data_IF_566705248370
#
_entry.id   IF_566705248370
#
_cell.length_a   1.000
_cell.length_b   1.000
_cell.length_c   1.000
_cell.angle_alpha   90.00
_cell.angle_beta   90.00
_cell.angle_gamma   90.00
#
_symmetry.space_group_name_H-M   'P 1'
#
loop_
_entity.id
_entity.type
_entity.pdbx_description
1 polymer ?
#
# COMPACT_ATOMS: atom_id res chain seq x y z
N UNK A 1 -7.78 -44.69 -23.18
CA UNK A 1 -9.27 -43.78 -22.03
C UNK A 1 -9.61 -42.25 -22.88
N UNK A 2 -10.72 -42.52 -23.31
CA UNK A 2 -11.45 -41.81 -24.00
C UNK A 2 -12.39 -40.59 -23.23
N UNK A 3 -11.41 -39.45 -23.72
CA UNK A 3 -11.67 -38.51 -22.81
C UNK A 3 -13.12 -37.43 -23.88
N UNK A 4 -14.08 -38.67 -23.53
CA UNK A 4 -15.54 -38.18 -24.38
C UNK A 4 -15.87 -37.22 -23.66
N UNK A 5 -15.56 -35.87 -23.44
CA UNK A 5 -16.20 -34.63 -23.39
C UNK A 5 -16.25 -34.28 -25.01
N UNK A 6 -17.60 -34.43 -25.50
CA UNK A 6 -18.14 -33.33 -26.79
C UNK A 6 -17.66 -32.07 -26.42
N UNK A 7 -17.16 -31.19 -27.58
CA UNK A 7 -16.80 -29.86 -27.33
C UNK A 7 -18.31 -29.25 -27.27
N UNK A 8 -17.85 -28.58 -26.06
CA UNK A 8 -19.30 -27.25 -25.34
C UNK A 8 -19.33 -26.58 -26.71
N UNK A 9 -20.45 -25.89 -27.11
CA UNK A 9 -20.69 -24.58 -28.14
C UNK A 9 -19.99 -23.49 -27.43
N UNK A 10 -19.52 -22.88 -27.97
CA UNK A 10 -18.92 -21.63 -27.76
C UNK A 10 -20.02 -20.90 -27.13
N UNK A 11 -21.56 -20.89 -27.47
CA UNK A 11 -22.68 -20.45 -26.49
C UNK A 11 -22.77 -20.53 -24.89
N UNK A 12 -22.71 -22.14 -24.82
CA UNK A 12 -22.84 -22.62 -23.68
C UNK A 12 -21.39 -22.28 -22.45
N UNK A 13 -20.34 -22.29 -23.66
CA UNK A 13 -19.54 -21.91 -22.62
C UNK A 13 -19.69 -20.51 -21.88
N UNK A 14 -20.13 -19.70 -22.70
CA UNK A 14 -20.24 -17.74 -22.49
C UNK A 14 -21.86 -18.28 -21.50
N UNK A 15 -22.51 -18.69 -21.37
CA UNK A 15 -23.79 -18.79 -20.65
C UNK A 15 -23.27 -19.23 -19.15
N UNK A 16 -22.28 -20.58 -19.15
CA UNK A 16 -21.64 -20.79 -17.94
C UNK A 16 -20.84 -19.90 -17.51
N UNK A 17 -19.98 -19.27 -18.27
CA UNK A 17 -19.28 -18.01 -17.60
C UNK A 17 -20.53 -16.64 -16.87
N UNK A 18 -21.14 -16.70 -17.71
CA UNK A 18 -22.39 -15.15 -17.34
C UNK A 18 -22.91 -16.01 -15.93
N UNK A 19 -23.32 -17.30 -15.91
CA UNK A 19 -23.72 -17.71 -14.21
C UNK A 19 -22.91 -17.90 -13.24
N UNK A 20 -21.22 -17.78 -13.83
CA UNK A 20 -20.11 -17.85 -12.78
C UNK A 20 -19.96 -15.92 -12.40
N UNK A 21 -20.12 -15.50 -13.29
CA UNK A 21 -20.00 -13.50 -12.95
C UNK A 21 -21.53 -13.28 -11.69
N UNK A 22 -22.68 -13.59 -12.29
CA UNK A 22 -23.85 -13.79 -11.62
C UNK A 22 -23.59 -14.18 -9.75
N UNK A 23 -23.14 -15.65 -10.01
CA UNK A 23 -22.89 -16.44 -8.67
C UNK A 23 -21.61 -15.67 -7.83
N UNK A 24 -20.67 -15.02 -8.61
CA UNK A 24 -19.36 -13.94 -7.65
C UNK A 24 -19.95 -12.86 -7.24
N UNK A 25 -21.04 -12.24 -7.69
CA UNK A 25 -21.50 -11.08 -7.77
C UNK A 25 -22.41 -11.13 -6.67
N UNK A 26 -23.32 -12.18 -6.06
CA UNK A 26 -23.82 -12.70 -5.31
C UNK A 26 -23.35 -12.81 -4.02
N UNK A 27 -22.74 -13.35 -4.09
CA UNK A 27 -21.67 -13.84 -3.25
C UNK A 27 -20.75 -12.67 -2.12
N UNK A 28 -20.64 -12.09 -3.21
CA UNK A 28 -19.57 -10.27 -2.82
C UNK A 28 -20.58 -9.29 -2.26
N UNK A 29 -21.93 -9.51 -2.38
CA UNK A 29 -23.47 -9.29 -1.78
C UNK A 29 -23.17 -9.75 -0.71
N UNK A 30 -23.68 -10.96 -0.28
CA UNK A 30 -23.37 -11.85 0.96
C UNK A 30 -21.93 -11.31 2.27
N UNK A 31 -21.09 -10.98 1.10
CA UNK A 31 -19.90 -10.65 2.14
C UNK A 31 -20.05 -9.31 2.81
N UNK A 32 -20.79 -8.50 1.87
CA UNK A 32 -21.51 -7.24 2.10
C UNK A 32 -22.08 -7.36 3.73
N UNK A 33 -23.50 -7.95 3.08
CA UNK A 33 -24.38 -7.86 4.31
C UNK A 33 -23.67 -8.24 5.71
N UNK A 34 -22.67 -9.63 5.58
CA UNK A 34 -21.67 -10.18 6.91
C UNK A 34 -20.78 -8.80 7.22
N UNK A 35 -20.34 -8.26 6.39
CA UNK A 35 -19.54 -6.57 6.67
C UNK A 35 -20.48 -5.56 7.52
N UNK A 36 -21.33 -5.14 7.59
CA UNK A 36 -22.60 -4.70 7.89
C UNK A 36 -22.90 -4.85 9.47
N UNK A 37 -23.29 -6.44 9.36
CA UNK A 37 -23.26 -6.87 10.23
C UNK A 37 -22.28 -7.08 11.92
N UNK A 38 -21.59 -6.94 11.13
CA UNK A 38 -19.76 -7.05 11.74
C UNK A 38 -20.24 -5.63 12.15
N UNK A 39 -19.78 -4.12 11.43
CA UNK A 39 -19.67 -3.20 11.65
C UNK A 39 -21.11 -2.56 13.09
N UNK A 40 -21.96 -3.08 12.72
CA UNK A 40 -23.10 -2.78 13.65
C UNK A 40 -22.68 -3.42 14.90
N UNK A 41 -22.44 -4.67 15.33
CA UNK A 41 -21.62 -5.40 16.21
C UNK A 41 -20.50 -4.23 16.92
N UNK A 42 -19.02 -3.91 16.14
CA UNK A 42 -18.27 -3.32 16.59
C UNK A 42 -18.41 -1.77 16.88
N UNK A 43 -19.31 -0.94 16.91
CA UNK A 43 -19.55 0.84 16.73
C UNK A 43 -18.60 0.98 18.06
N UNK A 44 -17.84 2.05 18.14
CA UNK A 44 -17.13 2.21 19.57
C UNK A 44 -17.74 3.88 19.26
N UNK A 45 -18.40 4.03 20.77
CA UNK A 45 -19.65 5.11 20.74
C UNK A 45 -19.20 5.75 22.10
N UNK A 46 -18.33 5.93 22.92
CA UNK A 46 -17.69 6.05 23.92
C UNK A 46 -16.83 5.07 24.88
N UNK A 47 -16.35 5.67 25.73
CA UNK A 47 -15.47 4.61 26.61
C UNK A 47 -15.65 3.73 27.35
N UNK A 48 -17.11 3.40 27.47
CA UNK A 48 -17.93 1.99 27.73
C UNK A 48 -18.38 1.86 26.74
N UNK A 49 -18.05 2.20 25.03
CA UNK A 49 -17.75 0.79 24.12
C UNK A 49 -16.48 0.53 23.62
N UNK A 50 -15.63 1.03 24.42
CA UNK A 50 -14.19 1.06 24.21
C UNK A 50 -13.62 -0.20 25.07
N UNK A 51 -13.83 -1.33 23.84
CA UNK A 51 -13.12 -2.81 24.25
C UNK A 51 -12.13 -2.17 25.35
N UNK A 52 -12.16 -2.63 26.67
CA UNK A 52 -11.28 -2.79 28.02
C UNK A 52 -10.49 -3.84 27.90
N UNK A 53 -9.00 -4.04 26.77
CA UNK A 53 -8.75 -5.00 25.90
C UNK A 53 -7.92 -5.29 27.17
N UNK A 54 -6.95 -4.48 27.72
CA UNK A 54 -6.68 -5.33 29.03
C UNK A 54 -6.41 -3.63 29.97
N UNK A 55 -5.46 -4.07 31.08
CA UNK A 55 -5.31 -2.59 32.31
C UNK A 55 -4.89 -2.03 31.29
N UNK A 56 -5.36 -0.59 31.38
CA UNK A 56 -4.84 0.93 30.54
C UNK A 56 -4.65 1.43 29.32
N UNK A 57 -5.96 0.68 28.57
CA UNK A 57 -5.63 0.86 26.85
C UNK A 57 -7.14 1.07 26.23
N UNK A 58 -7.57 2.30 25.75
CA UNK A 58 -8.73 2.56 25.62
C UNK A 58 -8.90 2.44 24.16
N UNK A 59 -9.29 1.29 23.31
CA UNK A 59 -10.20 1.59 21.84
C UNK A 59 -10.74 2.67 21.71
N UNK A 60 -10.56 3.77 21.04
CA UNK A 60 -11.55 4.79 20.64
C UNK A 60 -12.26 4.93 19.47
N UNK A 61 -12.29 3.58 18.58
CA UNK A 61 -12.55 3.76 17.07
C UNK A 61 -11.56 4.08 15.95
N UNK A 62 -11.34 3.98 14.95
CA UNK A 62 -11.41 4.93 13.45
C UNK A 62 -12.07 4.69 12.70
N UNK A 63 -12.17 6.61 12.19
CA UNK A 63 -12.99 6.59 11.01
C UNK A 63 -12.52 5.99 9.59
N UNK A 64 -13.43 4.90 9.52
CA UNK A 64 -12.93 4.38 8.38
C UNK A 64 -14.54 4.42 6.77
N UNK A 65 -15.56 5.26 7.16
CA UNK A 65 -16.21 6.20 6.29
C UNK A 65 -15.83 7.41 6.58
N UNK A 66 -17.12 8.15 5.54
CA UNK A 66 -17.27 9.71 6.01
C UNK A 66 -17.96 10.19 7.02
N UNK A 67 -18.22 11.42 7.15
CA UNK A 67 -18.83 11.93 8.07
C UNK A 67 -20.34 11.99 8.83
N UNK A 68 -20.74 11.16 9.67
CA UNK A 68 -21.80 10.50 10.16
C UNK A 68 -21.43 9.06 10.04
N UNK A 69 -20.85 7.85 9.34
CA UNK A 69 -20.92 6.64 9.65
C UNK A 69 -20.12 6.69 11.02
N UNK A 70 -20.64 5.19 11.81
CA UNK A 70 -19.69 4.54 13.05
C UNK A 70 -18.20 4.94 13.01
N UNK A 71 -17.82 5.66 13.71
CA UNK A 71 -16.35 4.70 14.36
C UNK A 71 -16.23 3.45 14.56
N UNK A 72 -15.29 2.26 14.33
CA UNK A 72 -15.41 0.84 14.68
C UNK A 72 -14.40 0.35 15.29
N UNK A 73 -14.11 -0.42 15.99
CA UNK A 73 -13.05 -0.80 16.54
C UNK A 73 -11.75 -1.45 16.13
N UNK A 74 -10.64 -0.91 16.06
CA UNK A 74 -9.41 -0.45 15.73
C UNK A 74 -9.36 -2.32 15.36
N UNK A 75 -9.01 -3.01 16.55
CA UNK A 75 -8.42 -4.31 16.89
C UNK A 75 -9.46 -5.26 16.06
N UNK A 76 -10.46 -5.54 16.04
CA UNK A 76 -11.60 -6.37 15.57
C UNK A 76 -11.56 -5.44 13.91
N UNK A 77 -11.65 -4.68 13.69
CA UNK A 77 -10.96 -4.53 12.09
C UNK A 77 -9.84 -5.23 11.48
N UNK A 78 -8.81 -5.03 12.21
CA UNK A 78 -7.54 -6.08 11.36
C UNK A 78 -7.87 -7.56 11.32
N UNK A 79 -8.91 -8.28 12.66
CA UNK A 79 -9.13 -9.55 12.54
C UNK A 79 -9.90 -9.62 11.30
N UNK A 80 -11.08 -8.73 10.90
CA UNK A 80 -12.09 -8.57 9.82
C UNK A 80 -11.18 -8.79 8.57
N UNK A 81 -10.26 -7.68 8.20
CA UNK A 81 -9.15 -7.66 6.81
C UNK A 81 -8.35 -8.93 7.01
N UNK A 82 -7.94 -9.59 7.88
CA UNK A 82 -6.84 -10.31 8.04
C UNK A 82 -7.87 -11.80 7.30
N UNK A 83 -8.88 -12.24 7.45
CA UNK A 83 -9.90 -12.93 7.20
C UNK A 83 -10.45 -12.67 5.82
N UNK A 84 -10.46 -11.32 5.82
CA UNK A 84 -10.82 -11.03 4.07
C UNK A 84 -9.82 -11.28 3.12
N UNK A 85 -8.29 -11.71 3.57
CA UNK A 85 -7.17 -11.90 2.62
C UNK A 85 -6.45 -10.63 2.35
N UNK A 86 -7.13 -9.21 2.86
CA UNK A 86 -6.65 -8.11 2.39
C UNK A 86 -5.36 -7.61 3.26
N UNK A 87 -4.73 -6.65 2.40
CA UNK A 87 -3.84 -5.57 3.25
C UNK A 87 -4.56 -4.93 4.29
N UNK A 88 -3.48 -4.34 5.43
CA UNK A 88 -4.54 -3.43 6.41
C UNK A 88 -5.06 -2.39 6.14
N UNK A 89 -4.03 -1.69 4.97
CA UNK A 89 -4.82 0.09 4.26
C UNK A 89 -5.84 -0.35 2.99
N UNK A 90 -5.57 -1.57 2.30
CA UNK A 90 -6.73 -2.13 0.99
C UNK A 90 -8.20 -2.38 1.87
N UNK A 91 -7.81 -3.79 3.00
CA UNK A 91 -8.93 -3.81 3.89
C UNK A 91 -10.07 -2.99 4.64
N UNK A 92 -9.14 -1.94 5.19
CA UNK A 92 -9.78 -0.67 5.81
C UNK A 92 -10.57 0.17 4.43
N UNK A 93 -9.84 0.27 3.71
CA UNK A 93 -10.20 1.25 2.63
C UNK A 93 -11.83 0.37 1.97
N UNK A 94 -11.48 -1.16 1.52
CA UNK A 94 -12.76 -1.87 1.46
C UNK A 94 -13.79 -2.08 2.22
N UNK A 95 -13.69 -2.43 3.89
CA UNK A 95 -14.42 -2.18 4.64
C UNK A 95 -15.36 -0.41 4.86
N UNK A 96 -14.51 0.19 4.50
CA UNK A 96 -14.86 1.24 4.84
C UNK A 96 -15.89 1.76 3.73
N UNK A 97 -15.46 1.35 2.18
CA UNK A 97 -16.44 1.71 1.32
C UNK A 97 -18.50 1.20 1.66
N UNK A 98 -17.98 -0.35 2.45
CA UNK A 98 -19.40 -0.93 2.29
C UNK A 98 -19.92 -0.28 3.49
N UNK A 99 -19.32 0.06 4.77
CA UNK A 99 -19.98 1.00 5.63
C UNK A 99 -19.89 2.27 5.33
N UNK A 100 -19.15 3.19 4.61
CA UNK A 100 -19.89 4.31 3.54
C UNK A 100 -21.39 4.18 3.07
N UNK A 101 -21.53 3.12 2.00
CA UNK A 101 -22.59 2.48 1.49
C UNK A 101 -23.62 2.44 2.38
N UNK A 102 -23.98 1.27 3.09
CA UNK A 102 -24.30 0.94 4.31
C UNK A 102 -25.16 2.12 5.43
N UNK A 103 -24.60 3.18 5.57
CA UNK A 103 -24.40 4.06 6.72
C UNK A 103 -24.96 5.34 6.01
N UNK A 104 -24.47 6.66 5.12
CA UNK A 104 -24.17 7.21 4.03
C UNK A 104 -25.31 7.17 2.56
N UNK A 105 -25.07 6.46 1.97
CA UNK A 105 -25.46 5.91 0.69
C UNK A 105 -26.90 4.41 1.12
N UNK A 106 -27.49 5.07 1.56
CA UNK A 106 -28.73 3.51 1.95
C UNK A 106 -29.23 3.36 0.72
N UNK A 107 -29.61 4.31 -0.04
CA UNK A 107 -30.17 3.64 -1.74
C UNK A 107 -29.42 3.04 -2.19
N UNK A 108 -28.40 3.68 -2.65
CA UNK A 108 -27.12 2.68 -3.26
C UNK A 108 -26.86 0.91 -2.48
N UNK A 109 -27.02 0.95 -1.44
CA UNK A 109 -26.62 -0.18 -0.65
C UNK A 109 -27.82 -1.01 -0.64
N UNK A 110 -29.15 -0.73 0.02
CA UNK A 110 -30.44 -1.09 -0.63
C UNK A 110 -30.20 -2.10 -2.45
N UNK A 111 -29.90 -0.78 -3.25
CA UNK A 111 -29.96 -1.39 -4.70
C UNK A 111 -28.77 -2.43 -4.76
N UNK A 112 -27.15 -2.09 -4.23
CA UNK A 112 -26.70 -3.45 -4.00
C UNK A 112 -26.95 -4.90 -3.50
N UNK A 113 -28.05 -5.04 -1.93
CA UNK A 113 -28.56 -6.26 -1.80
C UNK A 113 -29.39 -6.88 -2.38
N UNK A 114 -29.98 -5.99 -3.09
CA UNK A 114 -31.50 -6.25 -4.00
C UNK A 114 -30.74 -6.64 -5.43
N UNK A 115 -29.27 -6.76 -5.84
CA UNK A 115 -29.26 -7.18 -6.88
C UNK A 115 -28.60 -6.01 -7.84
N UNK A 116 -29.32 -4.99 -7.46
CA UNK A 116 -29.71 -3.66 -8.42
C UNK A 116 -28.77 -3.13 -9.24
N UNK A 117 -27.64 -2.86 -8.37
CA UNK A 117 -26.59 -2.23 -8.76
C UNK A 117 -25.09 -3.12 -8.41
N UNK A 118 -24.34 -3.08 -9.26
CA UNK A 118 -22.93 -3.98 -8.80
C UNK A 118 -22.34 -2.98 -7.98
N UNK A 119 -21.74 -4.34 -6.90
CA UNK A 119 -20.76 -3.80 -5.57
C UNK A 119 -19.49 -2.82 -5.89
N UNK A 120 -18.79 -2.96 -6.97
CA UNK A 120 -18.36 -1.84 -7.67
C UNK A 120 -18.42 -0.51 -7.96
N UNK A 121 -19.68 -0.67 -8.58
CA UNK A 121 -20.21 0.48 -9.09
C UNK A 121 -20.69 1.34 -7.46
N UNK A 122 -21.07 0.68 -6.50
CA UNK A 122 -21.23 1.33 -5.13
C UNK A 122 -19.84 1.99 -4.51
N UNK A 123 -19.23 0.54 -4.71
CA UNK A 123 -17.58 1.42 -4.31
C UNK A 123 -17.09 2.90 -4.68
N UNK A 124 -17.22 2.78 -5.76
CA UNK A 124 -16.67 3.88 -6.94
C UNK A 124 -17.83 5.10 -6.29
N UNK A 125 -19.07 5.02 -6.16
CA UNK A 125 -19.75 6.27 -5.38
C UNK A 125 -19.62 6.49 -4.04
N UNK A 126 -18.88 5.31 -3.13
CA UNK A 126 -18.67 5.61 -2.13
C UNK A 126 -17.16 6.55 -1.88
N UNK A 127 -16.35 5.80 -3.05
CA UNK A 127 -15.39 6.66 -2.69
C UNK A 127 -14.81 8.03 -2.93
N UNK A 128 -16.23 8.68 -3.81
CA UNK A 128 -16.17 9.82 -4.77
C UNK A 128 -17.29 10.81 -3.52
N UNK A 129 -18.25 10.37 -3.01
CA UNK A 129 -18.27 10.49 -1.28
C UNK A 129 -17.93 10.94 -0.30
N UNK A 130 -17.06 9.86 0.43
CA UNK A 130 -16.60 10.13 1.37
C UNK A 130 -16.46 11.69 1.81
N UNK A 131 -15.32 12.32 1.18
CA UNK A 131 -14.76 13.57 1.55
C UNK A 131 -15.84 14.44 1.13
N UNK A 132 -17.54 14.14 1.19
CA UNK A 132 -18.71 15.19 0.94
C UNK A 132 -18.94 15.16 2.87
N UNK A 133 -19.92 16.03 2.85
CA UNK A 133 -21.00 16.16 4.44
C UNK A 133 -21.81 15.22 4.29
N UNK A 134 -23.19 14.85 5.16
CA UNK A 134 -23.67 13.73 5.28
C UNK A 134 -25.12 14.24 4.59
N UNK A 135 -25.11 15.51 4.11
CA UNK A 135 -26.85 15.39 3.24
C UNK A 135 -26.18 15.73 1.96
N UNK A 136 -25.12 16.32 1.65
CA UNK A 136 -24.43 16.30 0.25
C UNK A 136 -23.96 14.49 -0.58
N UNK A 137 -23.61 14.31 0.06
CA UNK A 137 -23.83 11.90 0.16
C UNK A 137 -25.00 11.86 -0.20
N UNK A 138 -25.94 12.12 0.58
CA UNK A 138 -27.48 11.44 1.10
C UNK A 138 -28.64 12.06 -0.56
N UNK A 139 -27.41 13.63 -1.18
CA UNK A 139 -28.30 13.69 -2.14
C UNK A 139 -27.47 13.05 -3.53
N UNK A 140 -26.09 12.50 -3.55
CA UNK A 140 -26.05 11.54 -4.26
C UNK A 140 -26.36 10.35 -4.57
N UNK A 141 -27.02 9.99 -3.48
CA UNK A 141 -27.42 8.37 -3.50
C UNK A 141 -28.78 8.61 -3.66
N UNK A 142 -29.73 9.53 -3.50
CA UNK A 142 -31.06 9.51 -3.96
C UNK A 142 -30.99 9.48 -5.55
N UNK A 143 -30.06 9.81 -6.12
CA UNK A 143 -29.52 10.20 -7.82
C UNK A 143 -28.98 9.05 -8.38
N UNK A 144 -27.91 8.25 -7.60
CA UNK A 144 -27.08 6.98 -8.28
C UNK A 144 -27.51 5.78 -8.06
N UNK A 145 -28.47 5.54 -6.80
CA UNK A 145 -29.20 4.08 -6.85
C UNK A 145 -28.96 3.16 -7.80
N UNK A 146 -29.87 3.66 -9.09
CA UNK A 146 -30.25 3.30 -10.27
C UNK A 146 -29.23 2.84 -11.26
N UNK A 147 -28.20 3.72 -11.13
CA UNK A 147 -27.20 3.80 -12.40
C UNK A 147 -26.46 2.51 -12.80
N UNK A 148 -27.28 1.93 -12.83
CA UNK A 148 -27.05 0.56 -13.75
C UNK A 148 -26.64 0.73 -15.40
N UNK A 149 -25.58 -0.16 -15.81
CA UNK A 149 -25.30 0.21 -17.29
C UNK A 149 -24.13 1.17 -17.32
N UNK A 150 -23.70 1.80 -16.34
CA UNK A 150 -22.72 3.13 -16.96
C UNK A 150 -21.02 2.27 -16.97
N UNK A 151 -20.41 2.19 -17.19
CA UNK A 151 -19.37 2.64 -16.81
C UNK A 151 -18.54 3.54 -16.10
N UNK A 152 -17.29 3.13 -15.54
CA UNK A 152 -16.71 3.72 -15.08
C UNK A 152 -16.62 5.14 -15.11
N UNK A 153 -15.93 5.65 -16.10
CA UNK A 153 -16.09 7.08 -16.70
C UNK A 153 -17.25 8.16 -16.24
N UNK A 154 -18.15 7.18 -16.92
CA UNK A 154 -19.59 7.40 -16.41
C UNK A 154 -20.41 8.02 -15.26
N UNK A 155 -19.93 7.13 -14.70
CA UNK A 155 -20.41 7.04 -13.07
C UNK A 155 -20.10 8.05 -12.46
N UNK A 156 -18.67 8.28 -12.35
CA UNK A 156 -17.82 9.81 -11.83
C UNK A 156 -18.41 10.91 -12.33
N UNK A 157 -18.57 10.89 -14.05
CA UNK A 157 -19.41 12.10 -14.17
C UNK A 157 -20.77 12.17 -13.72
N UNK A 158 -21.34 11.17 -13.24
CA UNK A 158 -22.35 11.34 -12.87
C UNK A 158 -22.59 11.58 -11.50
N UNK A 159 -21.36 11.10 -10.43
CA UNK A 159 -21.35 11.74 -8.76
C UNK A 159 -20.88 13.40 -9.13
N UNK A 160 -20.33 13.46 -9.84
CA UNK A 160 -19.47 14.87 -9.98
C UNK A 160 -20.44 15.96 -10.47
N UNK A 161 -21.15 15.70 -11.57
CA UNK A 161 -22.64 16.39 -11.73
C UNK A 161 -23.84 16.12 -10.89
N UNK A 162 -24.03 15.54 -10.25
CA UNK A 162 -24.73 15.49 -8.98
C UNK A 162 -24.48 16.03 -7.84
N UNK A 163 -23.12 16.18 -7.06
CA UNK A 163 -22.46 17.57 -5.85
C UNK A 163 -22.53 18.82 -6.56
N UNK A 164 -21.91 18.63 -8.15
CA UNK A 164 -22.54 20.58 -8.45
C UNK A 164 -23.81 21.09 -8.45
N UNK A 165 -24.91 19.72 -8.86
CA UNK A 165 -25.99 20.34 -8.45
C UNK A 165 -26.92 20.48 -7.00
N UNK A 166 -26.20 19.77 -6.18
CA UNK A 166 -26.48 19.91 -4.58
C UNK A 166 -25.74 21.61 -4.01
N UNK A 167 -24.48 21.43 -4.27
CA UNK A 167 -23.44 22.58 -4.14
C UNK A 167 -22.92 23.19 -5.28
N UNK A 168 -23.23 24.25 -5.87
CA UNK A 168 -22.80 24.81 -6.98
C UNK A 168 -21.63 25.94 -6.60
N UNK A 169 -21.99 26.59 -5.24
CA UNK A 169 -21.12 27.86 -5.35
C UNK A 169 -19.81 27.35 -4.46
N UNK A 170 -20.28 25.91 -3.67
CA UNK A 170 -18.77 25.38 -3.01
C UNK A 170 -18.52 24.71 -3.93
N UNK A 171 -18.69 24.01 -5.07
CA UNK A 171 -18.09 23.69 -5.82
C UNK A 171 -17.17 24.29 -6.65
N UNK A 172 -17.88 25.41 -7.24
CA UNK A 172 -16.84 26.52 -8.04
C UNK A 172 -15.69 27.56 -6.61
N UNK A 173 -16.25 27.12 -5.33
CA UNK A 173 -14.89 27.44 -4.64
C UNK A 173 -13.75 26.73 -4.48
N UNK A 174 -14.03 25.14 -4.01
CA UNK A 174 -13.32 23.92 -4.63
C UNK A 174 -12.81 24.26 -5.94
N UNK A 175 -12.92 24.53 -6.86
CA UNK A 175 -12.47 24.47 -8.25
C UNK A 175 -11.58 24.97 -7.69
N UNK A 176 -11.87 26.52 -7.59
CA UNK A 176 -10.76 27.75 -7.22
C UNK A 176 -9.67 27.66 -6.27
N UNK A 177 -9.99 26.65 -5.14
CA UNK A 177 -9.05 26.00 -4.34
C UNK A 177 -7.75 25.14 -5.02
N UNK A 178 -9.11 24.45 -6.05
CA UNK A 178 -7.80 22.92 -6.59
C UNK A 178 -6.65 23.55 -7.52
N UNK A 179 -6.74 24.97 -7.85
CA UNK A 179 -5.64 25.35 -7.90
C UNK A 179 -4.46 25.67 -7.05
N UNK A 180 -4.67 25.53 -5.85
CA UNK A 180 -3.70 25.79 -5.03
C UNK A 180 -3.22 24.20 -4.45
N UNK A 181 -3.68 23.47 -5.45
CA UNK A 181 -3.22 21.95 -4.97
C UNK A 181 -1.98 21.21 -5.75
N UNK A 182 -1.50 21.99 -6.02
CA UNK A 182 0.35 22.24 -7.34
C UNK A 182 0.44 20.69 -6.19
N UNK A 183 1.05 20.02 -6.92
CA UNK A 183 2.17 19.00 -6.49
C UNK A 183 3.19 18.22 -7.78
N UNK A 184 3.56 17.71 -6.71
CA UNK A 184 4.50 16.74 -8.11
C UNK A 184 5.08 15.54 -7.61
N UNK A 185 4.64 14.51 -7.45
CA UNK A 185 4.92 13.10 -6.74
C UNK A 185 5.57 12.21 -7.71
N UNK A 186 5.96 11.21 -6.82
CA UNK A 186 6.97 10.55 -7.87
C UNK A 186 6.66 9.42 -7.34
N UNK A 187 6.39 8.42 -8.21
CA UNK A 187 5.41 7.19 -7.64
C UNK A 187 6.54 6.07 -7.39
N UNK A 188 6.12 5.00 -6.88
CA UNK A 188 6.84 3.74 -6.73
C UNK A 188 7.70 2.95 -8.31
N UNK A 189 8.37 2.45 -8.21
CA UNK A 189 9.23 1.62 -9.12
C UNK A 189 8.54 0.79 -9.71
N UNK A 190 8.43 0.92 -10.94
CA UNK A 190 7.34 -0.02 -11.61
C UNK A 190 7.91 -1.36 -11.99
N UNK A 191 7.75 -2.08 -12.38
CA UNK A 191 8.16 -3.93 -12.81
C UNK A 191 9.37 -3.84 -14.32
N UNK A 192 9.47 -2.94 -14.47
CA UNK A 192 10.70 -2.33 -15.37
C UNK A 192 11.95 -1.78 -14.89
N UNK A 193 11.63 -1.48 -13.47
CA UNK A 193 12.29 -0.60 -12.98
C UNK A 193 12.45 0.86 -13.20
N UNK A 194 11.28 1.48 -14.03
CA UNK A 194 11.34 2.58 -14.49
C UNK A 194 10.08 3.14 -13.19
N UNK A 195 10.07 4.83 -12.86
CA UNK A 195 9.28 5.14 -11.85
C UNK A 195 8.25 6.37 -12.65
N UNK A 196 6.92 6.51 -12.76
CA UNK A 196 5.97 7.07 -12.95
C UNK A 196 6.25 8.54 -12.16
N UNK A 197 6.00 9.28 -12.99
CA UNK A 197 5.99 10.97 -12.36
C UNK A 197 5.01 11.69 -12.99
N UNK A 198 3.71 12.23 -11.59
CA UNK A 198 3.17 12.51 -12.41
C UNK A 198 2.80 14.14 -10.91
N UNK A 199 2.11 15.03 -11.77
CA UNK A 199 2.29 16.55 -11.15
C UNK A 199 1.37 17.55 -12.18
N UNK A 200 0.88 18.51 -10.86
CA UNK A 200 0.00 19.60 -10.97
C UNK A 200 0.65 20.77 -10.76
N UNK A 201 0.97 21.23 -12.25
CA UNK A 201 2.01 23.03 -11.93
C UNK A 201 1.17 24.10 -12.51
N UNK A 202 1.79 24.76 -12.31
CA UNK A 202 0.96 26.19 -12.81
C UNK A 202 1.62 26.03 -14.63
N UNK A 203 0.38 26.48 -15.18
CA UNK A 203 0.65 26.49 -16.52
C UNK A 203 1.87 26.93 -17.30
N UNK A 204 2.47 28.60 -17.13
CA UNK A 204 3.66 28.77 -17.32
C UNK A 204 4.65 28.04 -16.68
N UNK A 205 4.79 27.34 -15.61
CA UNK A 205 6.06 26.26 -14.78
C UNK A 205 5.69 25.07 -15.57
N UNK A 206 4.72 24.67 -16.00
CA UNK A 206 4.64 23.63 -16.46
C UNK A 206 4.93 23.63 -18.39
N UNK A 207 4.60 24.90 -18.86
CA UNK A 207 5.36 25.08 -20.29
C UNK A 207 7.03 25.44 -19.98
N UNK A 208 7.33 25.91 -19.04
CA UNK A 208 9.11 26.04 -19.06
C UNK A 208 9.41 25.23 -18.73
N UNK A 209 9.41 24.02 -18.22
CA UNK A 209 9.92 22.64 -17.73
C UNK A 209 9.63 21.72 -19.17
N UNK A 210 8.41 21.81 -20.06
CA UNK A 210 8.50 20.93 -21.03
C UNK A 210 9.62 21.67 -22.19
N UNK A 211 9.59 22.90 -22.16
CA UNK A 211 10.38 23.29 -22.63
C UNK A 211 12.17 23.13 -22.80
N UNK A 212 12.36 23.08 -21.14
CA UNK A 212 13.68 22.65 -20.54
C UNK A 212 14.13 21.31 -20.77
N UNK A 213 12.57 20.40 -20.78
CA UNK A 213 12.99 19.23 -21.26
C UNK A 213 13.29 18.68 -22.71
N UNK A 214 12.21 19.53 -23.28
CA UNK A 214 13.04 19.41 -24.89
C UNK A 214 14.46 20.03 -25.49
N UNK A 215 14.42 20.88 -25.30
CA UNK A 215 15.78 21.61 -25.60
C UNK A 215 16.95 20.54 -25.08
N UNK A 216 16.87 20.18 -24.31
CA UNK A 216 18.01 18.85 -23.87
C UNK A 216 17.87 17.76 -24.49
N UNK A 217 16.23 17.06 -24.77
CA UNK A 217 15.90 15.99 -25.59
C UNK A 217 17.00 16.26 -26.80
N UNK A 218 16.78 17.64 -27.88
CA UNK A 218 17.09 17.96 -28.62
C UNK A 218 18.94 17.87 -28.77
N UNK A 219 19.79 18.49 -27.58
CA UNK A 219 21.07 18.54 -27.72
C UNK A 219 21.57 16.79 -27.49
N UNK A 220 20.89 16.33 -26.79
CA UNK A 220 20.87 14.30 -26.68
C UNK A 220 21.45 14.46 -28.23
N UNK A 221 20.15 14.60 -28.72
CA UNK A 221 20.36 13.81 -30.44
C UNK A 221 21.22 13.91 -31.14
N UNK A 222 21.30 15.72 -30.80
CA UNK A 222 22.64 16.21 -31.67
C UNK A 222 24.17 15.92 -31.30
N UNK A 223 24.17 15.33 -29.91
CA UNK A 223 25.42 14.55 -29.30
C UNK A 223 25.35 13.47 -29.87
N UNK A 224 24.84 12.63 -30.45
CA UNK A 224 24.55 11.62 -31.08
C UNK A 224 23.64 10.06 -30.15
N UNK A 225 22.69 10.73 -29.27
CA UNK A 225 21.85 9.43 -28.46
C UNK A 225 20.57 9.48 -29.52
N UNK A 226 20.83 8.29 -30.13
CA UNK A 226 19.85 7.66 -31.13
C UNK A 226 18.80 7.08 -30.38
N UNK A 227 18.29 7.42 -29.36
CA UNK A 227 17.02 6.95 -28.12
C UNK A 227 15.92 7.52 -28.77
N UNK A 228 14.95 7.18 -29.17
CA UNK A 228 13.76 7.95 -29.40
C UNK A 228 13.65 9.37 -28.83
N UNK A 229 12.84 10.50 -29.13
CA UNK A 229 12.67 11.41 -28.60
C UNK A 229 12.07 11.42 -27.27
N UNK A 230 10.78 10.78 -26.72
CA UNK A 230 10.60 10.37 -25.28
C UNK A 230 11.41 9.98 -24.21
N UNK A 231 12.21 8.84 -24.72
CA UNK A 231 13.56 8.21 -24.23
C UNK A 231 14.44 9.49 -23.85
N UNK A 232 14.99 10.28 -24.76
CA UNK A 232 15.85 11.60 -24.87
C UNK A 232 14.91 12.08 -23.60
N UNK A 233 13.68 12.62 -23.85
CA UNK A 233 13.17 13.79 -22.89
C UNK A 233 13.55 13.23 -21.68
N UNK A 234 12.57 11.81 -21.28
CA UNK A 234 13.19 10.57 -20.06
C UNK A 234 14.68 11.30 -19.49
N UNK A 235 15.52 10.95 -20.20
CA UNK A 235 16.85 11.35 -20.13
C UNK A 235 16.94 12.91 -19.46
N UNK A 236 16.44 13.45 -20.20
CA UNK A 236 17.03 15.10 -20.52
C UNK A 236 16.20 15.64 -18.83
N UNK A 237 15.12 14.82 -18.72
CA UNK A 237 14.73 15.37 -17.34
C UNK A 237 15.50 14.76 -15.86
N UNK A 238 16.12 13.48 -16.11
CA UNK A 238 16.89 12.74 -15.18
C UNK A 238 18.25 13.93 -15.29
N UNK A 239 18.78 14.27 -16.32
CA UNK A 239 19.74 15.71 -15.94
C UNK A 239 19.73 16.73 -15.79
N UNK A 240 18.48 17.30 -15.81
CA UNK A 240 18.25 18.61 -15.17
C UNK A 240 18.27 17.86 -13.40
N UNK A 241 17.43 17.14 -12.77
CA UNK A 241 17.68 16.49 -11.51
C UNK A 241 19.34 16.38 -11.44
N UNK A 242 19.82 15.52 -12.08
CA UNK A 242 21.40 15.37 -11.55
C UNK A 242 22.29 16.74 -11.89
N UNK A 243 22.37 17.78 -12.72
CA UNK A 243 23.10 18.96 -12.01
C UNK A 243 22.46 19.68 -10.86
N UNK A 244 21.66 19.55 -10.50
CA UNK A 244 21.02 20.16 -9.06
C UNK A 244 21.83 19.66 -7.62
N UNK A 245 21.42 18.16 -7.98
CA UNK A 245 21.98 16.57 -6.63
C UNK A 245 23.44 17.00 -6.50
N UNK A 246 24.55 17.40 -7.33
CA UNK A 246 25.79 17.53 -7.93
C UNK A 246 26.11 18.48 -7.24
N UNK A 247 25.45 19.84 -6.96
CA UNK A 247 26.12 20.55 -5.90
C UNK A 247 25.91 20.50 -4.52
N UNK A 248 27.08 21.03 -3.42
CA UNK A 248 26.74 20.69 -1.81
C UNK A 248 25.93 21.95 -1.86
N UNK A 249 24.51 21.81 -1.19
CA UNK A 249 23.79 22.82 -0.89
C UNK A 249 24.32 23.59 0.47
N UNK A 250 24.60 25.08 0.05
CA UNK A 250 25.28 25.85 0.87
C UNK A 250 24.07 26.36 2.09
N UNK A 251 24.18 26.14 3.17
CA UNK A 251 22.65 26.99 3.71
C UNK A 251 23.86 28.18 4.64
N UNK A 252 23.55 29.28 4.05
CA UNK A 252 24.01 30.85 4.35
C UNK A 252 23.43 31.15 5.66
N UNK A 253 24.28 31.67 6.46
CA UNK A 253 23.60 32.93 7.85
C UNK A 253 22.53 33.93 6.77
N UNK A 254 21.30 34.45 7.09
CA UNK A 254 20.47 35.12 6.69
C UNK A 254 21.03 36.62 6.91
N UNK A 255 21.46 37.10 8.24
CA UNK A 255 22.20 38.26 8.30
C UNK A 255 23.40 38.52 8.03
N UNK A 256 24.66 37.57 8.24
CA UNK A 256 25.54 37.15 8.10
C UNK A 256 26.43 37.19 6.41
N UNK A 257 25.46 36.22 5.84
CA UNK A 257 26.15 35.67 4.75
C UNK A 257 27.01 34.25 4.78
N UNK A 258 27.40 34.24 5.91
CA UNK A 258 28.11 33.14 5.68
C UNK A 258 27.45 31.85 6.30
N UNK A 259 28.56 30.65 5.69
CA UNK A 259 28.00 29.59 5.16
C UNK A 259 28.11 28.80 6.41
N UNK A 260 26.91 28.23 6.99
CA UNK A 260 26.62 27.64 8.26
C UNK A 260 26.33 26.29 8.21
N UNK A 261 26.15 25.61 7.61
CA UNK A 261 26.11 24.35 7.10
C UNK A 261 26.40 23.97 5.40
N UNK A 262 26.52 22.60 5.65
CA UNK A 262 27.00 21.89 4.01
C UNK A 262 26.49 20.78 4.01
N UNK A 263 25.15 20.43 2.90
CA UNK A 263 24.11 19.61 2.87
C UNK A 263 25.37 18.60 1.83
N UNK A 264 25.83 17.84 1.68
CA UNK A 264 27.06 16.81 1.21
C UNK A 264 25.77 16.09 0.03
N UNK A 265 26.12 16.08 -1.09
CA UNK A 265 25.88 15.49 -2.49
C UNK A 265 25.35 14.31 -2.14
N UNK A 266 24.47 13.64 -3.11
CA UNK A 266 23.82 12.59 -2.87
C UNK A 266 24.67 11.22 -2.58
N UNK A 267 24.18 10.05 -1.67
CA UNK A 267 24.54 8.64 -1.07
C UNK A 267 23.45 7.86 -1.51
N UNK A 268 24.06 6.86 -2.65
CA UNK A 268 22.76 6.06 -2.65
C UNK A 268 23.23 4.72 -1.94
N UNK A 269 23.09 3.78 -1.20
CA UNK A 269 23.19 2.59 -0.78
C UNK A 269 22.20 1.36 -1.30
N UNK A 270 23.04 0.57 -1.48
CA UNK A 270 21.97 -0.30 -2.49
C UNK A 270 21.79 -1.21 -1.72
N UNK A 271 20.82 -1.82 -0.91
CA UNK A 271 20.88 -3.48 -0.76
C UNK A 271 20.17 -4.34 -1.71
N UNK A 272 21.59 -4.85 -2.39
CA UNK A 272 20.83 -5.95 -3.36
C UNK A 272 21.08 -7.23 -2.96
N UNK A 273 20.50 -7.87 -3.03
CA UNK A 273 20.21 -9.47 -2.49
C UNK A 273 20.50 -9.95 -3.84
N UNK A 274 21.97 -11.19 -3.55
CA UNK A 274 22.34 -11.87 -5.07
C UNK A 274 22.68 -13.36 -4.48
N UNK A 275 21.81 -14.38 -5.33
CA UNK A 275 22.36 -15.70 -4.94
C UNK A 275 23.94 -16.38 -5.12
N UNK A 276 23.95 -17.27 -5.04
CA UNK A 276 25.29 -18.37 -5.51
C UNK A 276 24.95 -18.05 -6.89
N UNK A 277 23.87 -18.70 -7.44
CA UNK A 277 23.15 -18.67 -8.80
C UNK A 277 23.19 -17.57 -9.86
N UNK A 278 22.85 -16.77 -8.90
CA UNK A 278 23.23 -15.13 -9.50
C UNK A 278 24.90 -14.93 -9.71
N UNK A 279 25.74 -15.19 -9.04
CA UNK A 279 26.73 -15.32 -9.13
C UNK A 279 27.43 -16.35 -10.27
N UNK A 280 26.81 -17.07 -9.90
CA UNK A 280 27.40 -17.78 -11.28
C UNK A 280 26.86 -18.12 -12.50
N UNK A 281 26.15 -16.97 -13.02
CA UNK A 281 25.81 -16.33 -14.01
C UNK A 281 24.51 -17.01 -14.72
N UNK A 282 23.78 -17.97 -13.81
CA UNK A 282 22.41 -18.75 -13.74
C UNK A 282 21.24 -18.12 -13.28
N UNK A 283 21.35 -16.90 -12.90
CA UNK A 283 20.08 -16.15 -12.48
C UNK A 283 20.36 -14.98 -12.55
N UNK A 284 20.04 -13.73 -13.47
CA UNK A 284 20.40 -12.80 -14.30
C UNK A 284 19.37 -11.80 -13.52
N UNK A 285 18.53 -12.43 -12.19
CA UNK A 285 18.05 -11.03 -11.20
C UNK A 285 18.58 -10.71 -10.38
N UNK A 286 19.12 -9.64 -9.98
CA UNK A 286 18.95 -9.17 -8.39
C UNK A 286 17.88 -8.55 -7.90
N UNK A 287 17.62 -8.12 -6.30
CA UNK A 287 16.38 -7.81 -5.75
C UNK A 287 17.06 -6.37 -5.17
N UNK A 288 16.57 -5.47 -5.49
CA UNK A 288 17.22 -3.86 -4.77
C UNK A 288 16.43 -3.73 -3.81
N UNK A 289 16.34 -4.06 -2.34
CA UNK A 289 15.65 -3.54 -1.61
C UNK A 289 14.70 -2.70 -1.42
N UNK A 290 15.21 -1.23 -1.60
CA UNK A 290 14.52 0.10 -1.38
C UNK A 290 13.44 -0.17 -3.03
N UNK A 291 13.72 -0.45 -3.75
CA UNK A 291 12.93 0.06 -5.29
C UNK A 291 11.96 -1.22 -4.83
N UNK A 292 11.87 -2.36 -3.89
CA UNK A 292 10.96 -3.39 -3.91
C UNK A 292 10.71 -4.49 -5.04
N UNK A 293 11.78 -4.34 -5.94
CA UNK A 293 11.81 -4.46 -7.48
C UNK A 293 12.62 -5.57 -8.45
N UNK A 294 12.51 -6.76 -8.95
CA UNK A 294 13.44 -7.74 -9.18
C UNK A 294 14.23 -6.17 -10.12
N UNK A 295 15.48 -6.19 -10.44
CA UNK A 295 16.26 -5.76 -10.98
C UNK A 295 17.43 -6.70 -12.08
N UNK A 296 17.71 -6.24 -13.17
CA UNK A 296 18.22 -7.20 -13.83
C UNK A 296 20.02 -6.97 -13.47
N UNK A 297 20.89 -7.99 -13.90
CA UNK A 297 22.14 -7.86 -13.05
C UNK A 297 22.32 -6.98 -14.28
N UNK A 298 22.37 -6.74 -15.47
CA UNK A 298 22.40 -6.06 -16.63
C UNK A 298 21.91 -4.39 -16.01
N UNK A 299 21.19 -4.20 -15.52
CA UNK A 299 20.48 -2.90 -15.43
C UNK A 299 21.36 -2.49 -14.32
N UNK A 300 22.02 -2.95 -12.68
CA UNK A 300 22.73 -3.00 -12.00
C UNK A 300 24.52 -2.63 -12.56
N UNK A 301 24.77 -3.04 -13.32
CA UNK A 301 25.97 -2.98 -14.19
C UNK A 301 25.84 -1.76 -14.86
N UNK A 302 24.55 -1.35 -15.75
CA UNK A 302 24.50 0.03 -15.86
C UNK A 302 24.71 1.12 -15.19
N UNK A 303 23.70 0.95 -14.09
CA UNK A 303 23.86 2.04 -12.60
C UNK A 303 25.18 2.09 -12.25
N UNK A 304 25.99 0.78 -12.11
CA UNK A 304 27.47 0.79 -11.65
C UNK A 304 28.69 1.46 -12.53
N UNK A 305 28.32 1.66 -13.98
CA UNK A 305 28.82 2.49 -14.84
C UNK A 305 28.82 3.73 -15.21
N UNK A 306 28.11 4.15 -14.62
CA UNK A 306 27.92 5.79 -14.60
C UNK A 306 29.03 6.85 -14.03
N UNK A 307 29.40 7.83 -14.37
CA UNK A 307 30.37 8.54 -14.40
C UNK A 307 30.38 9.22 -12.96
N UNK A 308 31.29 9.77 -12.38
CA UNK A 308 31.23 10.08 -11.09
C UNK A 308 30.60 9.51 -10.09
N UNK A 309 30.29 8.11 -10.27
CA UNK A 309 29.71 7.21 -9.00
C UNK A 309 31.01 6.79 -8.06
N UNK A 310 30.79 7.12 -6.56
CA UNK A 310 31.86 5.87 -5.95
C UNK A 310 30.78 5.30 -5.52
N UNK A 311 31.22 3.64 -5.67
CA UNK A 311 30.82 2.44 -5.25
C UNK A 311 31.75 2.12 -4.21
N UNK A 312 30.86 1.75 -3.12
CA UNK A 312 31.49 1.02 -1.44
C UNK A 312 30.59 -0.51 -1.55
N UNK A 313 31.45 -1.09 -1.88
CA UNK A 313 30.89 -2.68 -1.68
C UNK A 313 31.19 -2.96 -0.21
N UNK A 314 29.69 -3.35 0.53
CA UNK A 314 30.16 -3.95 1.71
C UNK A 314 30.26 -5.27 1.94
N UNK A 315 30.15 -5.82 2.93
CA UNK A 315 30.88 -7.23 3.18
C UNK A 315 28.87 -7.86 3.32
N UNK A 316 28.62 -8.85 2.71
CA UNK A 316 27.68 -9.45 2.40
C UNK A 316 26.78 -9.57 3.94
N UNK A 317 25.75 -9.20 4.36
CA UNK A 317 25.15 -9.64 5.63
C UNK A 317 24.56 -11.47 5.34
N UNK A 318 25.34 -12.06 6.09
CA UNK A 318 24.57 -13.47 6.47
C UNK A 318 23.30 -13.41 6.84
N UNK A 319 22.17 -13.61 6.14
CA UNK A 319 20.96 -14.20 6.93
C UNK A 319 20.83 -14.87 7.78
N UNK A 320 21.83 -15.95 7.98
CA UNK A 320 21.41 -17.61 8.81
C UNK A 320 22.60 -16.96 10.06
N UNK A 321 23.12 -16.43 10.10
CA UNK A 321 24.47 -16.23 11.08
C UNK A 321 23.37 -15.81 12.62
N UNK A 322 23.62 -16.04 13.28
CA UNK A 322 22.74 -16.35 14.76
C UNK A 322 23.97 -16.30 15.61
N UNK A 323 24.10 -14.95 16.01
CA UNK A 323 25.39 -13.82 16.69
C UNK A 323 24.02 -13.67 18.31
N UNK A 324 23.55 -14.53 19.13
CA UNK A 324 22.78 -13.47 19.83
C UNK A 324 24.03 -12.67 20.85
N UNK A 325 23.34 -11.69 21.24
CA UNK A 325 23.72 -10.85 22.45
C UNK A 325 23.10 -10.68 23.77
N UNK A 326 23.49 -10.73 24.97
CA UNK A 326 22.50 -10.73 26.16
C UNK A 326 21.81 -9.14 26.56
N UNK A 327 22.23 -8.49 26.06
CA UNK A 327 21.86 -6.93 26.18
C UNK A 327 19.67 -6.75 25.41
N UNK A 328 19.07 -6.20 26.44
CA UNK A 328 17.68 -6.58 26.13
C UNK A 328 18.08 -5.54 24.46
N UNK A 329 18.69 -4.10 24.42
CA UNK A 329 18.53 -3.14 23.63
C UNK A 329 18.92 -4.14 22.14
N UNK A 330 18.28 -3.78 21.12
CA UNK A 330 18.72 -4.76 19.34
C UNK A 330 19.70 -3.78 19.18
N UNK A 331 20.86 -4.31 18.76
CA UNK A 331 21.83 -3.68 18.32
C UNK A 331 21.55 -3.71 16.36
N UNK A 332 21.68 -2.44 15.92
CA UNK A 332 21.51 -1.62 14.54
C UNK A 332 21.96 -3.34 13.67
N UNK A 333 23.10 -3.73 13.65
CA UNK A 333 23.44 -5.30 12.94
C UNK A 333 22.46 -6.18 12.93
N UNK A 334 21.60 -6.55 13.93
CA UNK A 334 20.70 -7.27 14.36
C UNK A 334 19.13 -6.72 13.28
N UNK A 335 19.02 -5.12 13.57
CA UNK A 335 17.80 -4.68 13.21
C UNK A 335 17.63 -4.79 11.22
N UNK A 336 19.00 -4.54 10.86
CA UNK A 336 19.32 -4.95 9.45
C UNK A 336 19.67 -5.85 9.05
N UNK A 337 19.85 -7.30 9.97
CA UNK A 337 19.36 -8.69 9.40
C UNK A 337 18.16 -8.96 9.25
N UNK A 338 17.03 -8.61 10.47
CA UNK A 338 15.64 -8.98 10.33
C UNK A 338 14.89 -7.94 9.50
N UNK A 339 15.02 -6.70 9.27
CA UNK A 339 14.48 -5.69 7.87
C UNK A 339 15.03 -6.77 6.46
N UNK A 340 15.89 -7.20 6.57
CA UNK A 340 16.82 -7.71 5.08
C UNK A 340 15.93 -9.35 4.96
N UNK A 341 15.61 -10.03 6.00
CA UNK A 341 14.96 -11.14 6.20
C UNK A 341 13.75 -11.39 6.14
N UNK A 342 12.65 -10.47 6.79
CA UNK A 342 11.49 -10.34 6.28
C UNK A 342 10.61 -9.66 5.90
N UNK A 343 11.34 -8.28 5.30
CA UNK A 343 10.67 -7.70 3.91
C UNK A 343 9.98 -6.11 4.91
N UNK A 344 9.03 -6.60 5.60
CA UNK A 344 7.73 -6.44 5.45
C UNK A 344 7.48 -6.58 7.44
N UNK A 345 6.20 -5.88 8.00
CA UNK A 345 5.79 -6.28 8.96
C UNK A 345 5.39 -7.65 8.81
N UNK A 346 5.49 -8.46 9.99
CA UNK A 346 5.07 -10.08 10.22
C UNK A 346 3.46 -10.27 10.49
N UNK A 347 2.65 -8.96 10.95
CA UNK A 347 1.49 -9.49 10.51
C UNK A 347 0.66 -9.63 9.85
N UNK A 348 -0.43 -10.69 9.51
CA UNK A 348 -1.00 -11.22 8.34
C UNK A 348 -1.60 -9.85 7.04
N UNK A 349 -0.62 -10.20 5.92
CA UNK A 349 -1.41 -8.92 4.90
C UNK A 349 -0.73 -8.14 5.03
N UNK A 350 0.27 -7.78 6.10
CA UNK A 350 0.74 -6.18 6.27
C UNK A 350 2.34 -6.49 5.12
N UNK A 351 2.04 -5.30 4.32
CA UNK A 351 3.50 -4.89 3.18
C UNK A 351 3.66 -3.76 3.86
N UNK A 352 3.86 -3.09 5.21
CA UNK A 352 4.72 -2.09 5.34
C UNK A 352 6.00 -2.54 5.90
N UNK A 353 7.10 -1.66 5.31
CA UNK A 353 8.60 -2.17 5.33
C UNK A 353 8.96 -2.51 7.06
N UNK A 354 9.93 -3.36 7.00
CA UNK A 354 10.77 -3.75 8.21
C UNK A 354 11.23 -2.86 8.86
N UNK A 355 12.00 -1.96 7.50
CA UNK A 355 13.07 -0.61 8.29
C UNK A 355 12.01 0.48 8.89
N UNK A 356 10.53 0.39 8.69
CA UNK A 356 9.83 1.02 9.51
C UNK A 356 9.26 0.37 10.86
N UNK A 357 9.20 -0.57 11.23
CA UNK A 357 8.66 -1.38 12.37
C UNK A 357 9.43 -1.19 13.18
N UNK A 358 8.94 -1.34 14.71
CA UNK A 358 8.90 -1.70 15.90
C UNK A 358 9.75 -3.42 16.05
N UNK A 359 10.57 -3.39 16.30
CA UNK A 359 11.76 -5.21 16.02
C UNK A 359 11.54 -5.38 17.33
N UNK A 360 10.73 -6.66 18.15
CA UNK A 360 10.39 -6.85 19.22
C UNK A 360 10.99 -8.61 19.22
N UNK A 361 10.96 -8.91 20.37
CA UNK A 361 10.94 -10.73 20.99
C UNK A 361 10.19 -11.11 20.82
N UNK A 362 10.32 -12.50 20.13
CA UNK A 362 9.14 -13.15 19.64
C UNK A 362 8.71 -14.08 21.10
N UNK A 363 10.55 -14.15 21.93
CA UNK A 363 10.01 -15.00 23.31
C UNK A 363 10.57 -13.64 23.91
N UNK A 364 9.68 -13.42 24.91
CA UNK A 364 10.17 -11.58 25.61
C UNK A 364 11.24 -12.04 26.22
N UNK A 365 12.85 -10.90 26.00
CA UNK A 365 14.12 -10.95 26.93
C UNK A 365 13.62 -11.53 27.67
N UNK A 366 12.81 -10.58 28.69
CA UNK A 366 12.59 -10.57 30.53
C UNK A 366 11.93 -12.33 30.80
N UNK A 367 11.76 -13.41 30.10
CA UNK A 367 11.60 -14.60 29.95
C UNK A 367 12.52 -15.56 29.69
N UNK A 368 13.37 -14.80 29.34
CA UNK A 368 14.95 -15.38 28.60
C UNK A 368 14.70 -16.13 27.43
N UNK A 369 14.58 -14.94 26.48
CA UNK A 369 14.47 -14.89 25.28
C UNK A 369 15.64 -13.88 24.37
N UNK A 370 16.14 -14.74 23.98
CA UNK A 370 17.87 -14.20 23.74
C UNK A 370 17.61 -12.60 22.84
N UNK A 371 19.10 -11.71 22.71
CA UNK A 371 18.76 -10.48 21.67
C UNK A 371 19.16 -11.10 20.28
N UNK A 372 18.46 -12.21 19.48
CA UNK A 372 19.39 -12.74 18.38
C UNK A 372 18.26 -12.54 17.07
N UNK A 373 18.93 -12.64 15.82
CA UNK A 373 17.94 -12.15 14.62
C UNK A 373 16.78 -13.46 14.81
N UNK A 374 17.37 -14.69 15.57
CA UNK A 374 16.24 -16.00 15.14
C UNK A 374 14.86 -15.95 16.31
N UNK A 375 14.81 -15.15 16.96
CA UNK A 375 14.07 -14.99 17.98
C UNK A 375 13.36 -12.98 17.90
N UNK A 376 13.57 -12.41 16.86
CA UNK A 376 13.52 -10.91 16.83
C UNK A 376 12.55 -11.17 15.69
N UNK A 377 11.38 -10.38 15.77
CA UNK A 377 10.32 -10.04 14.74
C UNK A 377 10.06 -8.76 14.14
N UNK A 378 9.78 -8.23 12.73
CA UNK A 378 9.98 -6.91 12.51
C UNK A 378 7.94 -6.22 12.89
N UNK A 379 7.32 -5.88 13.72
CA UNK A 379 6.07 -5.44 13.31
C UNK A 379 5.85 -3.75 13.80
N UNK A 380 4.59 -3.10 12.62
CA UNK A 380 4.32 -1.97 12.67
C UNK A 380 4.18 -1.44 13.87
N UNK A 381 4.47 -0.54 14.50
CA UNK A 381 3.30 0.50 15.65
C UNK A 381 1.94 -0.24 15.74
N UNK A 382 1.12 -0.05 15.26
CA UNK A 382 0.19 -0.78 15.17
C UNK A 382 -0.30 -1.98 15.09
N UNK A 383 0.41 -3.11 14.20
CA UNK A 383 0.39 -4.70 15.01
C UNK A 383 0.93 -4.77 16.46
N UNK A 384 2.06 -4.07 16.03
CA UNK A 384 3.08 -4.44 17.96
C UNK A 384 1.85 -4.00 18.83
N UNK A 385 1.06 -2.72 18.66
CA UNK A 385 -0.55 -2.59 19.63
C UNK A 385 -1.40 -3.65 19.85
N UNK A 386 -1.39 -3.85 18.67
CA UNK A 386 -2.12 -5.31 18.41
C UNK A 386 -2.22 -6.26 18.97
N UNK A 387 -0.59 -7.08 19.20
CA UNK A 387 -0.17 -7.89 20.16
C UNK A 387 -0.38 -7.98 21.41
N UNK A 388 0.37 -6.47 22.08
CA UNK A 388 0.93 -5.93 23.18
C UNK A 388 -1.05 -6.03 24.05
N UNK A 389 -1.36 -4.77 23.16
CA UNK A 389 -3.02 -4.54 23.83
C UNK A 389 -4.44 -5.31 23.22
N UNK A 390 -4.41 -6.42 23.02
CA UNK A 390 -5.32 -7.28 22.78
C UNK A 390 -4.82 -8.84 22.54
N UNK A 391 -5.85 -10.07 22.19
CA UNK A 391 -5.40 -11.32 22.58
C UNK A 391 -4.67 -12.05 21.19
N UNK A 392 -4.58 -10.93 20.35
CA UNK A 392 -3.79 -11.51 18.83
C UNK A 392 -2.09 -11.94 19.43
N UNK A 393 -2.08 -13.23 19.10
CA UNK A 393 -0.56 -14.17 19.44
C UNK A 393 -0.42 -14.79 18.22
N UNK A 394 1.25 -14.84 18.26
CA UNK A 394 1.88 -15.57 17.40
C UNK A 394 2.77 -17.04 18.04
N UNK A 395 3.14 -17.91 17.19
CA UNK A 395 4.13 -18.74 17.70
C UNK A 395 4.74 -18.77 17.01
N UNK A 396 6.40 -18.92 16.65
CA UNK A 396 7.28 -19.16 15.92
C UNK A 396 7.95 -20.33 15.61
N UNK A 397 7.48 -21.19 14.75
CA UNK A 397 7.84 -22.64 14.36
C UNK A 397 9.06 -22.72 14.07
N UNK A 398 9.67 -21.94 12.97
CA UNK A 398 10.68 -21.85 12.53
C UNK A 398 11.11 -20.00 12.41
N UNK A 399 12.45 -19.79 12.27
CA UNK A 399 12.95 -18.35 11.96
C UNK A 399 12.28 -18.13 10.79
N UNK A 400 11.66 -16.95 10.66
CA UNK A 400 11.00 -16.09 9.67
C UNK A 400 9.82 -16.61 9.29
N UNK A 401 9.28 -17.17 10.29
CA UNK A 401 7.66 -18.48 10.05
C UNK A 401 7.11 -17.75 11.56
N UNK A 402 5.59 -16.96 10.97
CA UNK A 402 4.90 -16.97 12.13
C UNK A 402 3.79 -17.56 11.95
N UNK A 403 2.85 -18.48 13.13
CA UNK A 403 1.64 -18.99 13.17
C UNK A 403 1.03 -17.66 14.01
N UNK A 404 0.56 -16.66 13.50
CA UNK A 404 -0.61 -16.12 13.93
C UNK A 404 -2.32 -16.72 14.55
N UNK A 405 -2.65 -16.13 15.72
CA UNK A 405 -3.81 -16.53 16.19
C UNK A 405 -4.47 -15.33 16.68
N UNK A 406 -5.69 -15.27 15.20
CA UNK A 406 -6.98 -13.96 15.97
C UNK A 406 -7.62 -14.12 17.27
N UNK A 407 -8.24 -12.92 17.96
CA UNK A 407 -8.84 -13.38 18.82
C UNK A 407 -9.88 -14.13 18.78
N UNK A 408 -11.04 -14.50 17.61
CA UNK A 408 -12.14 -15.26 17.64
C UNK A 408 -11.27 -16.60 17.21
N UNK A 409 -9.81 -16.76 17.10
CA UNK A 409 -9.25 -17.74 17.03
C UNK A 409 -8.69 -18.35 14.96
N UNK A 410 -8.92 -17.57 14.22
CA UNK A 410 -8.51 -17.76 13.17
C UNK A 410 -7.37 -18.15 13.08
N UNK A 411 -6.32 -18.47 11.95
CA UNK A 411 -4.78 -19.10 12.19
C UNK A 411 -4.45 -18.62 11.22
N UNK A 412 -3.37 -18.27 10.67
CA UNK A 412 -2.64 -17.32 9.77
C UNK A 412 -1.19 -17.50 10.08
N UNK A 413 -0.73 -18.39 8.77
CA UNK A 413 0.73 -18.80 8.72
C UNK A 413 1.30 -17.72 7.77
N UNK A 414 2.45 -16.67 8.60
CA UNK A 414 3.10 -15.56 7.68
C UNK A 414 4.54 -16.24 7.60
N UNK A 415 4.97 -16.34 6.44
CA UNK A 415 6.25 -16.77 5.79
C UNK A 415 6.64 -15.80 4.73
N UNK A 416 8.05 -16.53 4.01
CA UNK A 416 8.66 -15.79 2.81
C UNK A 416 7.65 -16.03 1.67
N UNK A 417 6.56 -16.96 1.33
CA UNK A 417 5.53 -17.24 0.37
C UNK A 417 4.34 -16.73 0.67
N UNK A 418 4.13 -15.14 1.88
CA UNK A 418 3.47 -14.68 2.19
C UNK A 418 2.21 -14.88 3.30
N UNK A 419 1.20 -14.74 3.47
CA UNK A 419 0.46 -15.29 4.25
C UNK A 419 -0.94 -16.32 4.15
N UNK A 420 -1.04 -16.96 4.55
CA UNK A 420 -1.52 -18.29 4.78
C UNK A 420 -2.57 -19.01 5.50
N UNK A 421 -4.20 -18.93 4.89
CA UNK A 421 -4.95 -19.28 6.22
C UNK A 421 -4.33 -20.45 6.48
N UNK A 422 -4.53 -20.95 7.88
CA UNK A 422 -4.13 -22.23 8.53
C UNK A 422 -5.50 -23.25 8.96
N UNK A 423 -6.41 -23.63 8.38
CA UNK A 423 -7.34 -24.25 8.67
C UNK A 423 -6.90 -25.38 9.78
N UNK A 424 -7.93 -26.00 10.36
CA UNK A 424 -7.93 -26.59 11.53
C UNK A 424 -8.07 -28.26 10.35
N UNK A 425 -6.97 -29.09 10.85
CA UNK A 425 -7.43 -30.43 9.88
C UNK A 425 -8.75 -30.80 9.78
N UNK A 426 -9.34 -31.31 8.82
CA UNK A 426 -10.99 -31.04 8.74
C UNK A 426 -11.50 -32.32 9.72
N UNK A 427 -12.13 -31.97 10.63
CA UNK A 427 -12.90 -32.37 11.62
C UNK A 427 -14.20 -33.36 11.04
#
# INVERSE_FOLDING_TARGET
MDLGTRPRSTAALLSGLRAEVEGRQASLVREWATIVEWAGDHVVSGPEGAATITEGYLDTGVPIAGDGAPLVSEFALMELVAVLGRTPDGGKAYVGRVIECAWRLPNVYEAVVAGRLAPWRAERIADLTRGLGAEAAGFVDRQLWNASGVGWAQLERLVAEAVLRYDPDKAETDRAKAADHRHFDISDVDEHGLVHLDGLLDAADGHDLDQAIGRRAEVLGRLGDDSSLDVRRSKAAAELARQDLALDLLVPDPDTGEVVATVPGRKVVLNVHVTDTTLAGRNPVGRWEEGRCPVSTAQIREWLRARHTTIVVRPVVDLADHLPVTAYEIPDRHKTRVALRDHTCRFPHCTRPATRCDIDHAKPHQRGGPTCPCNLVPLCRRHHRAKTHSTWRYDTPMPATYVWTSPTGFRFRVDHRGTHPVHPPDE
#
